data_IF_800590036592
#
_entry.id   IF_800590036592
#
_cell.length_a   1.000
_cell.length_b   1.000
_cell.length_c   1.000
_cell.angle_alpha   90.00
_cell.angle_beta   90.00
_cell.angle_gamma   90.00
#
_symmetry.space_group_name_H-M   'P 1'
#
loop_
_entity.id
_entity.type
_entity.pdbx_description
1 polymer ?
#
# COMPACT_ATOMS: atom_id res chain seq x y z
N UNK A 1 -1.23 31.60 12.43
CA UNK A 1 -0.59 31.86 11.30
C UNK A 1 -1.49 32.55 10.19
N UNK A 2 -0.46 33.39 9.43
CA UNK A 2 -0.79 34.59 8.47
C UNK A 2 -1.49 33.74 7.74
N UNK A 3 -2.68 34.15 6.74
CA UNK A 3 -3.24 33.63 6.08
C UNK A 3 -3.08 33.44 4.50
N UNK A 4 -2.11 34.56 4.57
CA UNK A 4 -1.35 34.49 3.15
C UNK A 4 0.42 33.16 3.55
N UNK A 5 0.43 33.02 4.20
CA UNK A 5 1.66 31.67 4.33
C UNK A 5 0.96 30.55 4.08
N UNK A 6 -0.30 30.43 4.48
CA UNK A 6 -0.99 29.07 4.62
C UNK A 6 -1.23 28.89 2.98
N UNK A 7 -1.75 29.66 2.51
CA UNK A 7 -2.00 30.34 0.91
C UNK A 7 -0.85 29.55 0.60
N UNK A 8 0.26 29.87 0.72
CA UNK A 8 1.71 29.49 -0.35
C UNK A 8 2.12 28.41 -0.21
N UNK A 9 1.66 27.81 1.22
CA UNK A 9 1.73 26.47 1.14
C UNK A 9 1.21 25.55 0.39
N UNK A 10 -0.47 25.78 0.57
CA UNK A 10 -1.49 25.21 -0.57
C UNK A 10 -1.02 25.34 -1.93
N UNK A 11 -0.10 26.54 -2.59
CA UNK A 11 -0.36 26.40 -3.95
C UNK A 11 1.44 25.45 -4.38
N UNK A 12 2.42 25.82 -3.37
CA UNK A 12 3.30 24.63 -3.53
C UNK A 12 3.16 23.34 -3.59
N UNK A 13 1.97 23.06 -2.43
CA UNK A 13 2.11 21.13 -2.37
C UNK A 13 1.00 21.12 -3.77
N UNK A 14 0.17 21.82 -3.85
CA UNK A 14 -0.27 21.80 -5.99
C UNK A 14 0.63 21.56 -6.89
N UNK A 15 1.72 22.30 -6.58
CA UNK A 15 3.05 22.78 -7.76
C UNK A 15 3.50 21.69 -7.67
N UNK A 16 3.58 20.96 -6.47
CA UNK A 16 4.68 19.26 -6.14
C UNK A 16 4.05 18.17 -6.65
N UNK A 17 2.68 18.27 -6.26
CA UNK A 17 2.21 16.91 -7.54
C UNK A 17 2.00 17.35 -8.44
N UNK A 18 1.94 18.49 -9.17
CA UNK A 18 1.91 18.80 -10.74
C UNK A 18 3.56 18.08 -10.95
N UNK A 19 4.46 18.79 -10.90
CA UNK A 19 5.67 17.91 -10.67
C UNK A 19 5.52 16.65 -11.12
N UNK A 20 5.52 15.97 -9.72
CA UNK A 20 5.36 14.24 -9.58
C UNK A 20 4.37 14.15 -10.96
N UNK A 21 3.39 14.49 -11.40
CA UNK A 21 2.51 14.03 -12.20
C UNK A 21 3.14 13.96 -13.61
N UNK A 22 4.32 15.14 -13.82
CA UNK A 22 5.29 15.14 -15.25
C UNK A 22 6.21 13.81 -15.19
N UNK A 23 6.28 12.88 -14.34
CA UNK A 23 7.52 11.76 -14.48
C UNK A 23 6.45 10.99 -15.58
N UNK A 24 7.39 10.77 -16.92
CA UNK A 24 6.75 9.82 -17.56
C UNK A 24 8.54 8.98 -18.39
N UNK A 25 7.49 7.67 -18.56
CA UNK A 25 8.53 7.55 -19.37
C UNK A 25 9.01 6.83 -20.93
N UNK A 26 9.59 7.24 -21.86
CA UNK A 26 11.07 7.62 -21.82
C UNK A 26 11.36 9.21 -21.23
N UNK A 27 12.10 9.31 -20.71
CA UNK A 27 12.52 10.51 -20.11
C UNK A 27 13.78 11.32 -20.06
N UNK A 28 13.78 12.08 -20.89
CA UNK A 28 14.92 12.77 -21.43
C UNK A 28 15.91 13.48 -20.38
N UNK A 29 17.25 12.89 -19.61
CA UNK A 29 18.37 13.34 -18.48
C UNK A 29 18.08 14.75 -18.28
N UNK A 30 17.84 15.59 -19.28
CA UNK A 30 17.61 17.09 -18.34
C UNK A 30 16.24 17.37 -17.84
N UNK A 31 15.00 16.79 -18.20
CA UNK A 31 14.08 16.84 -17.72
C UNK A 31 14.22 16.41 -16.48
N UNK A 32 14.65 14.93 -16.44
CA UNK A 32 14.69 15.00 -14.84
C UNK A 32 15.39 15.21 -13.97
N UNK A 33 16.68 15.97 -14.54
CA UNK A 33 17.00 16.94 -13.72
C UNK A 33 16.56 18.07 -13.08
N UNK A 34 16.16 18.29 -14.19
CA UNK A 34 14.60 19.78 -13.27
C UNK A 34 13.88 19.16 -12.50
N UNK A 35 12.72 18.17 -12.88
CA UNK A 35 12.27 16.88 -11.59
C UNK A 35 12.65 16.91 -10.50
N UNK A 36 14.21 15.86 -10.18
CA UNK A 36 14.96 16.31 -9.10
C UNK A 36 15.05 17.46 -8.39
N UNK A 37 15.44 18.53 -9.24
CA UNK A 37 15.93 19.60 -8.59
C UNK A 37 14.38 20.17 -7.90
N UNK A 38 13.26 19.99 -8.47
CA UNK A 38 11.92 20.55 -8.13
C UNK A 38 11.55 19.94 -6.49
N UNK A 39 12.00 18.50 -6.36
CA UNK A 39 11.54 17.67 -5.58
C UNK A 39 12.40 18.52 -4.38
N UNK A 40 13.61 18.56 -4.58
CA UNK A 40 14.56 19.11 -3.41
C UNK A 40 14.43 20.26 -3.23
N UNK A 41 13.53 21.18 -3.55
CA UNK A 41 13.23 22.79 -3.26
C UNK A 41 12.27 22.78 -2.68
N UNK A 42 10.81 21.64 -3.14
CA UNK A 42 9.72 21.08 -2.80
C UNK A 42 9.93 21.09 -1.26
N UNK A 43 10.87 20.05 -0.80
CA UNK A 43 11.10 19.52 0.32
C UNK A 43 11.79 20.18 0.98
N UNK A 44 12.70 21.33 0.48
CA UNK A 44 13.35 22.42 1.40
C UNK A 44 12.10 23.29 1.92
N UNK A 45 11.43 23.82 1.60
CA UNK A 45 10.16 24.30 1.90
C UNK A 45 9.47 24.27 2.97
N UNK A 46 9.04 22.56 2.82
CA UNK A 46 8.30 22.20 3.40
C UNK A 46 9.01 21.76 4.63
N UNK A 47 10.16 21.61 5.02
CA UNK A 47 11.26 21.27 5.97
C UNK A 47 10.85 22.56 7.03
N UNK A 48 11.67 24.02 6.24
CA UNK A 48 11.86 24.90 6.87
C UNK A 48 10.01 25.18 7.58
N UNK A 49 8.92 25.29 6.67
CA UNK A 49 7.96 25.35 7.42
C UNK A 49 7.76 24.15 8.95
N UNK A 50 8.12 23.27 8.78
CA UNK A 50 7.57 22.17 9.95
C UNK A 50 8.75 22.81 10.94
N UNK A 51 10.27 23.39 10.47
CA UNK A 51 11.07 24.21 11.44
C UNK A 51 10.17 25.38 12.38
N UNK A 52 9.81 26.08 11.16
CA UNK A 52 9.41 27.37 12.02
C UNK A 52 8.35 27.55 12.88
N UNK A 53 7.09 26.11 12.18
CA UNK A 53 5.72 26.22 13.44
C UNK A 53 6.29 25.20 15.13
N UNK A 54 7.43 24.57 14.19
CA UNK A 54 8.04 23.91 16.30
C UNK A 54 8.52 25.10 17.14
N UNK A 55 8.81 25.92 16.27
CA UNK A 55 9.52 26.95 16.98
C UNK A 55 8.47 28.09 17.55
N UNK A 56 7.38 28.48 16.55
CA UNK A 56 6.53 29.35 16.71
C UNK A 56 4.94 29.05 17.79
N UNK A 57 5.18 27.80 17.69
CA UNK A 57 4.55 26.88 18.95
C UNK A 57 5.15 25.81 19.71
N UNK A 58 5.25 25.60 20.81
CA UNK A 58 5.89 24.94 21.80
C UNK A 58 5.44 23.10 21.50
N UNK A 59 6.59 22.46 20.69
CA UNK A 59 6.57 21.14 20.81
C UNK A 59 5.43 20.10 21.08
N UNK A 60 5.03 20.50 22.29
CA UNK A 60 4.02 19.96 22.28
C UNK A 60 2.80 20.33 22.53
N UNK A 61 2.35 21.19 21.83
CA UNK A 61 1.01 22.12 21.42
C UNK A 61 1.16 21.35 19.76
N UNK A 62 2.41 21.87 19.39
CA UNK A 62 2.25 21.28 17.86
C UNK A 62 1.53 19.58 17.67
N UNK A 63 2.10 18.60 18.65
CA UNK A 63 1.44 16.96 18.15
C UNK A 63 0.57 17.16 19.00
N UNK A 64 -0.24 17.95 19.33
CA UNK A 64 -1.52 17.72 19.55
C UNK A 64 -2.48 17.78 18.51
N UNK A 65 -2.17 18.54 17.46
CA UNK A 65 -2.57 18.73 16.36
C UNK A 65 -2.39 17.52 15.31
N UNK A 66 -3.16 16.94 14.91
CA UNK A 66 -3.69 15.31 14.23
C UNK A 66 -3.29 15.89 12.53
N UNK A 67 -2.98 17.50 12.09
CA UNK A 67 -2.89 17.59 10.90
C UNK A 67 -1.23 17.71 10.27
N UNK A 68 -0.85 18.29 12.06
CA UNK A 68 1.08 18.71 12.18
C UNK A 68 1.56 17.76 12.14
N UNK A 69 1.19 16.60 13.23
CA UNK A 69 1.84 15.14 13.12
C UNK A 69 2.16 15.08 11.44
N UNK A 70 0.82 14.78 10.92
CA UNK A 70 0.53 14.16 9.65
C UNK A 70 1.91 14.81 8.50
N UNK A 71 2.18 16.29 8.96
CA UNK A 71 3.09 16.75 7.97
C UNK A 71 4.34 16.63 8.36
N UNK A 72 4.47 16.60 9.81
CA UNK A 72 5.56 16.31 10.62
C UNK A 72 6.21 14.61 10.20
N UNK A 73 5.48 14.02 9.76
CA UNK A 73 5.80 12.31 9.18
C UNK A 73 6.19 12.45 7.74
N UNK A 74 5.61 12.98 7.55
CA UNK A 74 6.03 12.92 5.68
C UNK A 74 7.29 14.09 5.02
N UNK A 75 7.25 14.71 6.08
CA UNK A 75 8.88 15.76 6.23
C UNK A 75 9.66 14.22 6.50
N UNK A 76 9.27 14.25 7.40
CA UNK A 76 10.52 13.35 8.51
C UNK A 76 11.11 12.13 6.96
N UNK A 77 9.76 11.30 6.52
CA UNK A 77 10.13 10.38 5.52
C UNK A 77 10.54 10.96 4.45
N UNK A 78 10.47 12.18 4.12
CA UNK A 78 11.26 13.20 2.92
C UNK A 78 12.61 13.12 2.89
N UNK A 79 13.03 13.27 4.04
CA UNK A 79 14.37 13.48 4.96
C UNK A 79 15.20 12.18 4.81
N UNK A 80 14.56 11.09 5.18
CA UNK A 80 15.21 9.85 5.23
C UNK A 80 15.39 9.33 3.76
N UNK A 81 14.39 9.45 2.93
CA UNK A 81 14.61 9.25 1.41
C UNK A 81 15.90 9.72 0.76
N UNK A 82 16.16 11.22 1.55
CA UNK A 82 17.14 12.16 0.71
C UNK A 82 18.50 11.49 1.57
N UNK A 83 18.47 11.29 2.71
CA UNK A 83 19.55 10.50 3.28
C UNK A 83 19.76 8.44 2.83
N UNK A 84 19.36 8.54 2.59
CA UNK A 84 19.13 7.38 2.14
C UNK A 84 19.59 6.83 0.26
N UNK A 85 19.45 7.85 0.10
CA UNK A 85 19.46 7.46 -2.06
C UNK A 85 20.62 7.08 -2.29
N UNK A 86 21.84 6.16 -1.74
CA UNK A 86 22.72 5.90 -1.86
C UNK A 86 22.18 4.40 -1.66
N UNK A 87 21.15 3.62 -0.86
CA UNK A 87 21.39 2.26 -0.88
C UNK A 87 20.38 1.81 -1.84
N UNK A 88 21.02 0.82 -2.31
CA UNK A 88 20.25 -0.07 -3.93
C UNK A 88 19.41 -0.85 -3.15
N UNK A 89 18.54 -1.23 -3.10
CA UNK A 89 16.95 -1.79 -2.63
C UNK A 89 15.84 -0.83 -1.86
N UNK A 90 16.37 0.73 -1.80
CA UNK A 90 15.17 1.50 -0.69
C UNK A 90 14.62 2.10 -1.75
N UNK A 91 14.19 1.25 -2.71
CA UNK A 91 13.65 2.18 -4.22
C UNK A 91 12.28 2.54 -3.81
N UNK A 92 11.74 1.69 -2.99
CA UNK A 92 10.08 1.74 -2.51
C UNK A 92 10.10 3.19 -2.08
N UNK A 93 11.35 3.68 -0.84
CA UNK A 93 11.57 5.18 0.11
C UNK A 93 10.44 5.71 -1.05
N UNK A 94 11.57 5.72 -2.34
CA UNK A 94 10.78 6.99 -3.37
C UNK A 94 9.70 7.29 -3.40
N UNK A 95 8.77 6.23 -3.42
CA UNK A 95 7.43 6.31 -4.00
C UNK A 95 6.49 6.99 -2.75
N UNK A 96 7.25 6.81 -1.82
CA UNK A 96 6.80 8.07 -0.61
C UNK A 96 6.19 9.23 -0.70
N UNK A 97 7.23 9.93 -1.78
CA UNK A 97 7.11 10.94 -2.61
C UNK A 97 5.57 11.73 -2.65
N UNK A 98 4.78 10.59 -3.19
CA UNK A 98 3.50 10.66 -3.53
C UNK A 98 2.32 10.97 -2.10
N UNK A 99 2.93 10.49 -0.83
CA UNK A 99 2.15 10.87 0.26
C UNK A 99 2.02 12.56 0.80
N UNK A 100 3.22 12.96 0.05
CA UNK A 100 2.81 14.72 -0.07
C UNK A 100 1.46 15.06 -1.03
N UNK A 101 0.74 14.49 -1.37
CA UNK A 101 -0.36 15.06 -2.01
C UNK A 101 -1.37 14.60 -1.34
N UNK A 102 -1.54 14.02 -0.28
CA UNK A 102 -2.56 14.17 1.05
C UNK A 102 -2.42 15.31 1.63
N UNK A 103 -1.23 15.62 1.95
CA UNK A 103 -1.37 17.35 2.28
C UNK A 103 -2.78 18.27 1.33
N UNK A 104 -2.38 18.36 0.53
CA UNK A 104 -3.97 18.78 -0.25
C UNK A 104 -5.44 18.93 0.83
N UNK A 105 -5.23 17.36 1.37
CA UNK A 105 -6.22 17.13 2.10
C UNK A 105 -6.62 17.92 3.10
N UNK A 106 -6.03 18.97 3.66
CA UNK A 106 -5.83 19.86 4.63
C UNK A 106 -6.89 21.06 4.21
N UNK A 107 -6.67 21.54 3.11
CA UNK A 107 -7.01 22.72 2.09
C UNK A 107 -8.60 22.33 1.32
N UNK A 108 -9.10 20.70 0.80
CA UNK A 108 -10.16 20.62 0.26
C UNK A 108 -11.26 20.01 0.76
N UNK A 109 -12.44 20.17 1.49
CA UNK A 109 -12.86 19.88 2.54
C UNK A 109 -13.73 18.42 1.87
N UNK A 110 -13.25 18.15 0.85
CA UNK A 110 -14.34 16.67 0.20
C UNK A 110 -13.40 15.55 0.49
N UNK A 111 -11.86 16.29 0.28
CA UNK A 111 -10.62 15.01 0.19
C UNK A 111 -10.68 14.60 2.34
N UNK A 112 -10.78 16.05 2.60
CA UNK A 112 -10.71 15.49 4.16
C UNK A 112 -12.20 14.69 4.37
N UNK A 113 -13.05 14.93 4.22
CA UNK A 113 -14.13 14.06 4.40
C UNK A 113 -13.81 12.20 3.91
N UNK A 114 -13.19 12.14 2.97
CA UNK A 114 -12.65 10.69 2.42
C UNK A 114 -11.83 10.56 3.56
N UNK A 115 -10.74 11.01 3.69
CA UNK A 115 -9.91 10.71 4.82
C UNK A 115 -10.25 10.30 6.30
N UNK A 116 -11.28 11.37 6.49
CA UNK A 116 -12.79 10.70 7.76
C UNK A 116 -13.24 9.68 7.87
N UNK A 117 -14.01 9.74 6.53
CA UNK A 117 -14.70 8.30 6.57
C UNK A 117 -13.47 7.24 6.44
N UNK A 118 -12.51 6.92 5.88
CA UNK A 118 -11.62 5.56 5.89
C UNK A 118 -11.17 5.65 7.02
N UNK A 119 -10.77 6.66 8.39
CA UNK A 119 -10.36 6.44 9.42
C UNK A 119 -11.48 6.21 10.43
N UNK A 120 -12.33 6.46 10.26
CA UNK A 120 -13.85 5.93 10.81
C UNK A 120 -14.34 4.82 10.63
N UNK A 121 -14.20 4.21 9.76
CA UNK A 121 -14.29 3.11 9.30
C UNK A 121 -13.53 2.03 9.77
N UNK A 122 -12.11 2.14 9.65
CA UNK A 122 -11.34 1.09 10.24
C UNK A 122 -11.71 1.39 11.38
N UNK A 123 -12.09 2.58 12.47
CA UNK A 123 -12.55 2.31 13.91
C UNK A 123 -13.68 1.07 14.04
N UNK A 124 -14.49 1.61 13.02
CA UNK A 124 -15.89 0.95 13.40
C UNK A 124 -16.49 -0.14 13.14
N UNK A 125 -15.41 -0.70 11.93
CA UNK A 125 -15.05 -2.09 11.43
C UNK A 125 -13.51 -3.01 11.94
N UNK A 126 -12.70 -2.25 12.59
CA UNK A 126 -11.94 -2.85 13.09
C UNK A 126 -12.24 -4.45 13.56
N UNK A 127 -12.69 -4.66 14.32
CA UNK A 127 -13.52 -5.84 14.39
C UNK A 127 -13.89 -6.76 13.41
N UNK A 128 -14.73 -6.24 13.32
CA UNK A 128 -15.03 -7.30 11.33
C UNK A 128 -13.65 -7.49 10.40
N UNK A 129 -13.01 -6.49 9.92
CA UNK A 129 -11.80 -6.22 9.43
C UNK A 129 -10.73 -7.93 10.04
N UNK A 130 -10.58 -7.99 11.64
CA UNK A 130 -9.73 -8.59 12.30
C UNK A 130 -10.30 -9.98 12.44
N UNK A 131 -11.53 -10.15 12.04
CA UNK A 131 -12.09 -11.70 12.43
C UNK A 131 -12.06 -11.94 10.23
N UNK A 132 -12.29 -11.13 9.39
CA UNK A 132 -11.75 -11.36 8.35
C UNK A 132 -10.22 -11.22 7.98
N UNK A 133 -9.14 -11.14 8.73
CA UNK A 133 -8.08 -11.35 8.59
C UNK A 133 -7.58 -12.70 8.82
N UNK A 134 -8.46 -13.02 10.39
CA UNK A 134 -7.98 -14.44 11.09
C UNK A 134 -8.30 -15.24 10.49
N UNK A 135 -9.40 -15.30 9.39
CA UNK A 135 -10.04 -16.21 9.01
C UNK A 135 -9.63 -16.61 7.23
N UNK A 136 -9.00 -14.95 6.74
CA UNK A 136 -7.95 -15.40 5.59
C UNK A 136 -6.76 -16.32 5.88
N UNK A 137 -5.80 -15.60 7.13
CA UNK A 137 -4.68 -16.57 7.87
C UNK A 137 -5.16 -17.95 7.92
N UNK A 138 -5.78 -18.47 8.74
CA UNK A 138 -6.47 -19.94 8.96
C UNK A 138 -6.70 -20.96 7.38
N UNK A 139 -7.32 -20.23 6.28
CA UNK A 139 -7.38 -21.02 4.79
C UNK A 139 -6.07 -20.71 4.27
N UNK A 140 -5.36 -19.41 4.61
CA UNK A 140 -4.08 -19.67 3.84
C UNK A 140 -3.20 -21.12 4.08
N UNK A 141 -3.25 -21.04 5.86
CA UNK A 141 -2.28 -22.39 6.54
C UNK A 141 -3.20 -23.97 5.86
N UNK A 142 -4.25 -23.68 6.31
CA UNK A 142 -4.92 -24.86 5.61
C UNK A 142 -4.92 -25.26 4.18
N UNK A 143 -4.80 -24.56 3.58
CA UNK A 143 -4.52 -24.70 1.87
C UNK A 143 -3.35 -25.51 1.91
N UNK A 144 -2.14 -24.27 2.40
CA UNK A 144 -0.93 -24.51 2.22
C UNK A 144 -0.26 -26.43 2.91
N UNK A 145 -0.65 -26.70 3.87
CA UNK A 145 -0.54 -27.84 4.85
C UNK A 145 -1.51 -28.97 3.97
N UNK A 146 -2.51 -28.84 3.56
CA UNK A 146 -3.15 -29.90 2.45
C UNK A 146 -2.56 -30.42 1.21
N UNK A 147 -2.54 -28.84 0.57
CA UNK A 147 -2.23 -28.92 -0.92
C UNK A 147 -0.74 -28.51 -1.09
N UNK A 148 0.43 -27.99 -0.55
CA UNK A 148 1.53 -27.69 -0.79
C UNK A 148 2.06 -28.60 -1.18
N UNK A 149 2.58 -29.76 -0.48
CA UNK A 149 2.95 -30.85 -1.06
C UNK A 149 2.64 -31.63 -2.38
N UNK A 150 1.58 -31.62 -2.57
CA UNK A 150 1.17 -31.99 -3.84
C UNK A 150 1.65 -30.87 -5.23
N UNK A 151 1.29 -29.71 -5.00
CA UNK A 151 1.97 -28.78 -5.83
C UNK A 151 3.30 -28.86 -6.22
N UNK A 152 4.34 -29.32 -5.23
CA UNK A 152 5.49 -29.46 -5.55
C UNK A 152 5.70 -31.16 -6.25
N UNK A 153 4.78 -32.09 -5.53
CA UNK A 153 5.44 -33.01 -6.36
C UNK A 153 4.30 -33.56 -7.79
N UNK A 154 3.52 -32.86 -7.87
CA UNK A 154 2.50 -33.34 -9.00
C UNK A 154 2.43 -31.91 -10.52
N UNK A 155 3.91 -31.20 -9.93
CA UNK A 155 3.76 -30.14 -10.51
C UNK A 155 3.94 -29.63 -11.98
N UNK A 156 4.16 -31.24 -12.91
CA UNK A 156 4.23 -31.53 -14.17
C UNK A 156 2.75 -31.34 -14.79
N UNK A 157 1.73 -31.74 -14.57
CA UNK A 157 0.45 -31.91 -14.51
C UNK A 157 -0.53 -30.75 -14.89
N UNK A 158 -0.10 -29.46 -14.36
CA UNK A 158 -0.06 -28.17 -14.11
C UNK A 158 0.80 -27.32 -15.03
N UNK A 159 2.04 -27.52 -15.21
CA UNK A 159 3.01 -26.84 -16.06
C UNK A 159 3.79 -27.44 -16.82
N UNK A 160 3.72 -27.18 -17.98
CA UNK A 160 4.07 -27.61 -19.39
C UNK A 160 6.27 -27.52 -19.25
N UNK A 161 6.79 -26.75 -18.47
CA UNK A 161 8.23 -26.27 -17.96
C UNK A 161 8.17 -27.29 -16.51
N UNK A 162 7.49 -27.76 -15.97
CA UNK A 162 7.27 -28.63 -14.91
C UNK A 162 8.39 -27.95 -13.46
N UNK A 163 7.75 -26.39 -13.82
CA UNK A 163 8.23 -25.25 -12.74
C UNK A 163 6.67 -24.69 -11.86
N UNK A 164 6.65 -24.61 -10.28
CA UNK A 164 5.67 -23.97 -9.78
C UNK A 164 5.01 -22.97 -10.67
N UNK A 165 3.59 -23.33 -10.90
CA UNK A 165 3.27 -22.02 -11.67
C UNK A 165 3.34 -20.60 -10.62
N UNK A 166 2.93 -19.24 -11.02
CA UNK A 166 2.53 -18.23 -10.58
C UNK A 166 1.43 -18.02 -9.24
N UNK A 167 0.40 -18.93 -9.79
CA UNK A 167 -0.81 -19.20 -8.48
C UNK A 167 -0.04 -20.88 -7.96
N UNK A 168 0.34 -20.74 -6.91
CA UNK A 168 0.71 -22.14 -5.90
C UNK A 168 0.44 -22.62 -4.53
N UNK A 169 -0.42 -23.33 -3.70
CA UNK A 169 -0.25 -23.55 -2.46
C UNK A 169 1.20 -23.69 -1.65
N UNK A 170 2.33 -23.64 -2.57
CA UNK A 170 3.72 -24.66 -1.83
C UNK A 170 3.93 -23.50 -0.51
N UNK A 171 3.73 -22.83 -0.79
CA UNK A 171 4.01 -21.46 0.17
C UNK A 171 2.95 -20.42 0.88
N UNK A 172 3.39 -20.37 2.36
CA UNK A 172 2.36 -19.46 2.80
C UNK A 172 1.76 -18.23 2.17
N UNK A 173 3.12 -17.51 1.69
CA UNK A 173 2.27 -15.78 1.08
C UNK A 173 1.66 -16.15 -0.36
N UNK A 174 1.96 -17.55 -0.82
CA UNK A 174 0.98 -17.73 -2.66
C UNK A 174 -0.27 -18.50 -1.74
N UNK A 175 -0.32 -19.22 -1.20
CA UNK A 175 -1.61 -19.59 -0.65
C UNK A 175 -2.08 -18.60 0.07
N UNK A 176 -1.79 -17.71 0.45
CA UNK A 176 -2.39 -16.37 1.19
C UNK A 176 -3.30 -15.72 -0.39
N UNK A 177 -2.33 -15.80 -0.96
CA UNK A 177 -2.53 -14.74 -2.31
C UNK A 177 -3.40 -15.57 -3.06
N UNK A 178 -3.93 -16.87 -3.20
CA UNK A 178 -5.11 -18.03 -3.87
C UNK A 178 -5.97 -17.79 -3.02
N UNK A 179 -6.33 -17.70 -1.49
CA UNK A 179 -7.58 -17.24 -0.67
C UNK A 179 -7.69 -15.82 -1.29
N UNK A 180 -6.55 -14.69 -0.99
CA UNK A 180 -7.30 -13.30 -1.51
C UNK A 180 -7.62 -13.12 -2.90
N UNK A 181 -7.22 -13.87 -3.97
CA UNK A 181 -7.95 -14.30 -5.40
C UNK A 181 -9.25 -14.79 -5.02
N UNK A 182 -9.80 -16.24 -4.28
CA UNK A 182 -10.45 -16.16 -4.11
C UNK A 182 -11.66 -15.12 -4.01
N UNK A 183 -11.77 -14.18 -2.62
CA UNK A 183 -12.37 -13.23 -1.85
C UNK A 183 -13.01 -12.34 -2.96
N UNK A 184 -11.19 -11.59 -4.08
CA UNK A 184 -12.18 -11.15 -5.18
C UNK A 184 -12.96 -11.78 -6.29
N UNK A 185 -13.48 -13.00 -5.89
CA UNK A 185 -14.19 -13.82 -6.86
C UNK A 185 -13.69 -14.32 -8.20
N UNK A 186 -12.40 -14.63 -8.41
CA UNK A 186 -11.84 -15.40 -9.16
C UNK A 186 -11.25 -16.59 -8.53
N UNK A 187 -12.10 -17.73 -8.11
CA UNK A 187 -11.78 -19.06 -7.83
C UNK A 187 -11.74 -20.02 -8.59
N UNK A 188 -12.09 -19.83 -9.60
CA UNK A 188 -11.98 -20.94 -10.99
C UNK A 188 -11.14 -21.83 -11.44
N UNK A 189 -10.29 -20.72 -11.58
CA UNK A 189 -8.69 -20.79 -12.35
C UNK A 189 -7.76 -21.99 -11.19
N UNK A 190 -7.89 -21.07 -10.25
CA UNK A 190 -6.57 -21.82 -9.22
C UNK A 190 -7.44 -23.38 -8.82
N UNK A 191 -8.65 -23.42 -8.94
CA UNK A 191 -9.33 -24.91 -8.65
C UNK A 191 -9.05 -25.91 -9.79
N UNK A 192 -8.97 -25.66 -10.66
CA UNK A 192 -8.69 -26.35 -11.73
C UNK A 192 -7.44 -27.11 -11.58
N UNK A 193 -6.54 -26.29 -10.67
CA UNK A 193 -4.86 -26.75 -10.55
C UNK A 193 -4.89 -27.45 -9.50
N UNK A 194 -5.68 -27.08 -8.46
CA UNK A 194 -5.88 -27.98 -7.38
C UNK A 194 -6.29 -28.97 -7.60
N UNK A 195 -7.59 -29.63 -8.45
CA UNK A 195 -8.32 -30.33 -8.60
C UNK A 195 -7.30 -31.67 -9.67
N UNK A 196 -6.73 -31.19 -10.16
CA UNK A 196 -5.89 -31.57 -11.24
C UNK A 196 -4.43 -32.21 -9.94
N UNK A 197 -4.55 -31.28 -8.97
CA UNK A 197 -3.15 -32.01 -8.55
C UNK A 197 -3.22 -32.71 -7.32
N UNK A 198 -4.25 -32.42 -6.01
CA UNK A 198 -5.00 -33.24 -5.04
C UNK A 198 -6.23 -33.51 -5.04
N UNK A 199 -6.84 -33.60 -6.26
CA UNK A 199 -8.15 -34.72 -6.85
C UNK A 199 -9.12 -33.69 -6.21
N UNK A 200 -10.40 -33.95 -6.81
CA UNK A 200 -11.72 -33.31 -7.04
C UNK A 200 -12.42 -33.29 -5.50
N UNK A 201 -12.48 -33.77 -4.39
CA UNK A 201 -13.25 -33.85 -3.61
C UNK A 201 -12.40 -32.78 -2.64
N UNK A 202 -11.66 -32.70 -2.07
CA UNK A 202 -10.83 -32.00 -1.32
C UNK A 202 -10.68 -30.57 -1.81
N UNK A 203 -10.44 -29.99 -2.79
CA UNK A 203 -10.09 -28.89 -3.40
C UNK A 203 -11.65 -28.31 -3.97
N UNK A 204 -13.11 -29.30 -4.29
CA UNK A 204 -13.92 -28.31 -4.14
C UNK A 204 -14.65 -28.12 -2.71
N UNK A 205 -14.22 -29.10 -1.75
CA UNK A 205 -14.58 -28.61 -0.42
C UNK A 205 -13.99 -27.46 0.35
N UNK A 206 -12.49 -27.44 0.03
CA UNK A 206 -11.97 -26.28 0.37
C UNK A 206 -12.22 -24.84 -0.05
N UNK A 207 -12.71 -25.05 -1.22
CA UNK A 207 -12.69 -23.49 -2.25
C UNK A 207 -13.65 -23.29 -2.07
N UNK A 208 -14.90 -24.14 -2.13
CA UNK A 208 -16.20 -23.66 -1.56
C UNK A 208 -16.43 -22.87 -0.05
N UNK A 209 -15.83 -23.83 0.76
CA UNK A 209 -15.68 -23.27 2.04
C UNK A 209 -15.37 -21.81 2.00
N UNK A 210 -14.29 -21.88 1.64
CA UNK A 210 -13.55 -20.37 1.64
C UNK A 210 -14.47 -19.09 0.84
N UNK A 211 -14.98 -19.66 -0.48
CA UNK A 211 -16.39 -18.35 -0.94
C UNK A 211 -17.48 -18.56 -0.29
N UNK A 212 -17.70 -19.37 0.67
CA UNK A 212 -18.83 -19.11 1.39
C UNK A 212 -18.66 -18.31 2.19
N UNK A 213 -17.65 -18.72 3.12
CA UNK A 213 -17.33 -18.31 4.82
C UNK A 213 -16.89 -17.11 4.28
N UNK A 214 -15.99 -16.81 3.41
CA UNK A 214 -15.18 -15.28 3.09
C UNK A 214 -15.79 -14.04 2.62
N UNK A 215 -17.17 -14.58 2.01
CA UNK A 215 -18.17 -13.53 1.49
C UNK A 215 -18.75 -13.46 2.12
N UNK A 216 -19.20 -14.06 3.27
CA UNK A 216 -20.63 -13.95 4.29
C UNK A 216 -20.24 -13.04 4.95
N UNK A 217 -18.62 -12.65 5.63
CA UNK A 217 -17.86 -12.21 6.71
C UNK A 217 -17.45 -10.72 5.76
#
# INVERSE_FOLDING_TARGET
>A
MDPFVDLGITICIVLNTLFMAMEHYPMTEHFDNVLSVGNLVFTGIFTAEMVLKLIAMDPYEYFQQGWNIFDSFIVTLSLVELGLANVQGLSVLRSFRLLRVFKLAKSWPTLNMLIKIIGNSVGALGNLTLVLAIIVFIFAVVGMQLFGKSYKECVCKIAADCSLPRWHMHDFFHSFLIVFRILCGEWIETMWDCMEVAGQAMCLTVFLMVMVIGNLV
#
